data_IF_537380976983
#
_entry.id   IF_537380976983
#
_cell.length_a   1.000
_cell.length_b   1.000
_cell.length_c   1.000
_cell.angle_alpha   90.00
_cell.angle_beta   90.00
_cell.angle_gamma   90.00
#
_symmetry.space_group_name_H-M   'P 1'
#
loop_
_entity.id
_entity.type
_entity.pdbx_description
1 polymer ?
#
# COMPACT_ATOMS: atom_id res chain seq x y z
N UNK A 1 10.67 -8.02 -14.50
CA UNK A 1 10.78 -8.70 -13.33
C UNK A 1 9.37 -9.77 -13.39
N UNK A 2 9.84 -11.00 -13.37
CA UNK A 2 8.47 -11.87 -13.64
C UNK A 2 7.92 -12.70 -12.22
N UNK A 3 7.21 -12.21 -11.99
CA UNK A 3 6.40 -12.02 -10.65
C UNK A 3 5.48 -13.49 -10.38
N UNK A 4 6.12 -14.64 -11.19
CA UNK A 4 5.46 -15.65 -11.04
C UNK A 4 5.94 -16.26 -10.06
N UNK A 5 5.35 -15.85 -8.67
CA UNK A 5 5.57 -16.80 -7.32
C UNK A 5 4.40 -17.86 -7.43
N UNK A 6 5.64 -18.91 -6.85
CA UNK A 6 5.20 -20.65 -7.24
C UNK A 6 3.69 -20.88 -6.33
N UNK A 7 2.44 -21.16 -6.70
CA UNK A 7 1.44 -21.31 -5.93
C UNK A 7 1.47 -22.11 -4.83
N UNK A 8 2.33 -22.96 -3.97
CA UNK A 8 3.00 -22.86 -3.04
C UNK A 8 2.80 -21.42 -2.22
N UNK A 9 3.69 -20.87 -2.98
CA UNK A 9 4.07 -18.94 -2.04
C UNK A 9 3.12 -18.41 -2.12
N UNK A 10 2.14 -18.13 -3.02
CA UNK A 10 0.81 -17.60 -3.24
C UNK A 10 -0.17 -17.83 -2.17
N UNK A 11 -0.57 -19.10 -1.97
CA UNK A 11 -2.19 -19.86 -1.05
C UNK A 11 -1.88 -18.96 0.39
N UNK A 12 -0.89 -19.35 0.84
CA UNK A 12 -0.78 -18.82 2.62
C UNK A 12 -1.17 -17.45 2.54
N UNK A 13 -0.40 -16.83 1.51
CA UNK A 13 -0.39 -14.88 1.46
C UNK A 13 -2.12 -14.54 1.22
N UNK A 14 -2.11 -15.13 0.49
CA UNK A 14 -4.04 -14.87 -0.16
C UNK A 14 -4.69 -14.77 0.59
N UNK A 15 -4.48 -16.55 1.51
CA UNK A 15 -5.15 -16.44 2.47
C UNK A 15 -5.39 -15.72 3.65
N UNK A 16 -4.24 -15.23 3.99
CA UNK A 16 -4.36 -14.02 5.15
C UNK A 16 -4.67 -12.60 4.67
N UNK A 17 -4.73 -12.41 3.38
CA UNK A 17 -5.25 -10.74 2.52
C UNK A 17 -6.84 -11.67 2.67
N UNK A 18 -7.54 -12.39 2.49
CA UNK A 18 -8.49 -12.90 2.76
C UNK A 18 -9.60 -12.99 4.04
N UNK A 19 -8.48 -13.03 5.03
CA UNK A 19 -9.05 -13.05 6.01
C UNK A 19 -9.19 -11.44 6.74
N UNK A 20 -8.45 -10.51 6.01
CA UNK A 20 -8.66 -9.06 6.15
C UNK A 20 -9.58 -8.46 5.47
N UNK A 21 -9.54 -8.75 4.69
CA UNK A 21 -10.77 -8.74 3.62
C UNK A 21 -12.18 -8.99 4.40
N UNK A 22 -12.01 -9.80 4.84
CA UNK A 22 -13.76 -10.51 5.19
C UNK A 22 -13.89 -9.85 6.78
N UNK A 23 -12.98 -9.35 7.62
CA UNK A 23 -13.04 -8.70 8.65
C UNK A 23 -13.51 -7.20 8.30
N UNK A 24 -12.24 -6.31 7.56
CA UNK A 24 -12.43 -5.13 7.23
C UNK A 24 -13.90 -4.81 6.24
N UNK A 25 -14.49 -6.20 5.56
CA UNK A 25 -15.54 -5.61 4.38
C UNK A 25 -14.90 -4.72 3.32
N UNK A 26 -13.73 -4.76 3.06
CA UNK A 26 -13.57 -3.57 2.00
C UNK A 26 -12.29 -4.81 0.88
N UNK A 27 -11.50 -4.08 0.62
CA UNK A 27 -10.53 -4.60 -0.67
C UNK A 27 -9.03 -4.79 0.18
N UNK A 28 -8.65 -5.16 0.02
CA UNK A 28 -6.96 -5.57 0.54
C UNK A 28 -6.05 -6.02 -0.61
N UNK A 29 -4.76 -4.87 0.09
CA UNK A 29 -4.02 -5.62 -1.31
C UNK A 29 -2.46 -5.71 -0.57
N UNK A 30 -1.71 -6.68 -1.39
CA UNK A 30 -0.15 -6.64 -0.87
C UNK A 30 0.53 -5.63 -2.18
N UNK A 31 1.73 -5.35 -2.21
CA UNK A 31 1.85 -4.38 -2.95
C UNK A 31 3.70 -4.15 -2.49
N UNK A 32 4.73 -3.62 -3.40
CA UNK A 32 5.95 -4.00 -3.21
C UNK A 32 6.25 -2.53 -4.17
N UNK A 33 7.60 -2.18 -3.92
CA UNK A 33 8.22 -1.33 -5.12
C UNK A 33 9.11 -1.55 -5.79
N UNK A 34 8.34 -0.92 -7.45
CA UNK A 34 9.21 -1.87 -8.36
C UNK A 34 9.53 -0.95 -9.20
N UNK A 35 10.95 -0.17 -9.30
CA UNK A 35 11.54 0.98 -9.86
C UNK A 35 11.28 2.19 -9.51
N UNK A 36 10.51 2.97 -9.72
CA UNK A 36 10.10 4.30 -9.60
C UNK A 36 8.29 4.29 -9.55
N UNK A 37 7.52 3.02 -9.64
CA UNK A 37 6.25 2.30 -8.93
C UNK A 37 6.10 1.68 -8.01
N UNK A 38 5.15 1.50 -7.97
CA UNK A 38 4.11 0.28 -7.13
C UNK A 38 3.66 -0.68 -7.91
N UNK A 39 3.93 -1.85 -7.32
CA UNK A 39 3.39 -3.22 -8.07
C UNK A 39 2.40 -3.83 -7.46
N UNK A 40 1.28 -4.62 -7.60
CA UNK A 40 0.42 -5.37 -7.35
C UNK A 40 1.11 -6.41 -6.83
N UNK A 41 1.15 -7.48 -5.92
CA UNK A 41 1.45 -8.48 -5.67
C UNK A 41 0.32 -9.42 -5.32
N UNK A 42 -0.57 -9.12 -4.73
CA UNK A 42 -1.94 -9.79 -4.57
C UNK A 42 -3.16 -8.61 -4.16
N UNK A 43 -4.23 -9.15 -4.35
CA UNK A 43 -5.79 -8.65 -4.30
C UNK A 43 -6.27 -9.54 -3.78
N UNK A 44 -7.21 -9.13 -2.71
CA UNK A 44 -8.52 -9.78 -2.27
C UNK A 44 -9.81 -8.69 -2.41
N UNK A 45 -10.72 -8.59 -3.36
CA UNK A 45 -11.64 -7.69 -3.85
C UNK A 45 -12.68 -7.71 -2.88
N UNK A 46 -13.41 -6.84 -2.23
CA UNK A 46 -14.97 -7.00 -1.88
C UNK A 46 -16.03 -7.67 -2.80
N UNK A 47 -16.70 -8.26 -2.33
CA UNK A 47 -18.17 -8.07 -3.12
C UNK A 47 -18.87 -7.24 -3.59
N UNK A 48 -18.78 -6.05 -2.58
CA UNK A 48 -19.36 -4.56 -3.22
C UNK A 48 -19.79 -4.58 -4.85
N UNK A 49 -20.26 -4.29 -5.95
CA UNK A 49 -20.29 -3.92 -6.92
C UNK A 49 -19.34 -2.61 -7.37
N UNK A 50 -19.36 -1.42 -6.28
CA UNK A 50 -18.67 -0.31 -6.46
C UNK A 50 -17.29 -0.45 -5.99
N UNK A 51 -16.30 -0.90 -6.85
CA UNK A 51 -14.76 -1.17 -6.46
C UNK A 51 -14.17 -1.17 -7.08
N UNK A 52 -12.66 -0.09 -7.13
CA UNK A 52 -11.49 -0.03 -7.94
C UNK A 52 -11.20 -1.62 -8.60
N UNK A 53 -10.98 -1.94 -9.52
CA UNK A 53 -10.33 -2.95 -9.59
C UNK A 53 -9.03 -2.93 -10.57
N UNK A 54 -8.42 -3.61 -9.63
CA UNK A 54 -6.39 -3.58 -10.33
C UNK A 54 -6.41 -4.94 -9.92
N UNK A 55 -5.38 -5.57 -11.03
CA UNK A 55 -5.05 -6.75 -11.28
C UNK A 55 -3.44 -7.00 -10.66
N UNK A 56 -2.84 -8.21 -10.05
CA UNK A 56 -1.71 -8.29 -9.79
C UNK A 56 -0.94 -8.33 -11.08
N UNK A 57 0.25 -7.78 -10.91
CA UNK A 57 1.25 -7.18 -12.01
C UNK A 57 0.94 -5.44 -11.99
N UNK A 58 -0.04 -5.15 -11.76
CA UNK A 58 -0.67 -3.77 -12.28
C UNK A 58 0.60 -2.64 -11.16
N UNK A 59 0.56 -1.73 -12.28
CA UNK A 59 1.34 -0.61 -11.35
C UNK A 59 0.75 0.93 -11.31
N UNK A 60 0.92 1.26 -10.23
CA UNK A 60 0.56 2.60 -9.85
C UNK A 60 1.66 3.27 -9.09
N UNK A 61 1.19 4.90 -9.30
CA UNK A 61 2.32 6.00 -9.03
C UNK A 61 2.27 5.73 -7.26
N UNK A 62 3.91 6.37 -6.81
CA UNK A 62 4.14 6.78 -5.78
C UNK A 62 4.01 7.95 -5.13
N UNK A 63 3.73 8.77 -5.76
CA UNK A 63 3.21 10.60 -5.11
C UNK A 63 1.96 10.24 -4.81
N UNK A 64 1.21 9.91 -5.23
CA UNK A 64 -0.12 9.91 -4.84
C UNK A 64 -1.29 8.49 -4.52
N UNK A 65 -0.49 7.78 -3.78
CA UNK A 65 -1.09 6.42 -3.28
C UNK A 65 -0.34 6.17 -1.60
N UNK A 66 -1.30 5.61 -0.89
CA UNK A 66 -1.11 5.40 0.06
C UNK A 66 -0.06 4.11 0.26
N UNK A 67 0.39 3.28 -1.14
CA UNK A 67 1.33 2.36 -0.78
C UNK A 67 2.40 3.11 -1.50
N UNK A 68 2.84 3.80 -2.46
CA UNK A 68 3.57 4.76 -2.89
C UNK A 68 4.19 5.85 -1.83
N UNK A 69 3.71 6.12 -1.06
CA UNK A 69 4.27 6.81 -0.47
C UNK A 69 4.81 6.57 0.96
N UNK A 70 3.99 5.37 1.09
CA UNK A 70 4.44 4.27 2.68
C UNK A 70 6.32 4.08 1.92
N UNK A 71 6.16 3.07 0.76
CA UNK A 71 7.09 2.72 0.90
C UNK A 71 8.43 3.78 0.41
N UNK A 72 8.10 4.50 -0.07
CA UNK A 72 9.14 5.81 -0.40
C UNK A 72 9.42 6.09 0.65
N UNK A 73 8.66 6.87 2.07
CA UNK A 73 8.84 7.54 2.83
C UNK A 73 10.12 6.28 4.07
N UNK A 74 9.71 5.20 3.89
CA UNK A 74 10.35 3.81 4.58
C UNK A 74 11.40 3.47 3.76
N UNK A 75 12.26 4.50 2.58
CA UNK A 75 13.62 3.83 1.75
C UNK A 75 14.11 4.68 2.62
N UNK A 76 15.58 3.70 2.65
CA UNK A 76 16.88 4.85 2.67
C UNK A 76 17.45 5.94 2.46
N UNK A 77 17.33 7.25 3.11
CA UNK A 77 17.43 8.39 2.73
C UNK A 77 18.32 8.83 1.73
N UNK A 78 19.35 8.43 0.96
CA UNK A 78 20.01 8.65 -0.01
C UNK A 78 19.15 8.11 -1.95
N UNK A 79 17.93 6.57 -1.51
CA UNK A 79 17.33 6.05 -2.18
C UNK A 79 16.46 7.23 -2.57
N UNK A 80 15.64 7.21 -1.38
CA UNK A 80 14.26 8.27 -1.41
C UNK A 80 14.66 9.32 -1.91
N UNK A 81 15.74 10.43 -1.97
CA UNK A 81 15.68 11.53 -2.39
C UNK A 81 16.54 11.53 -3.93
N UNK A 82 17.01 10.20 -4.17
CA UNK A 82 17.00 10.22 -5.87
C UNK A 82 15.96 9.85 -6.62
N UNK A 83 14.94 9.06 -5.82
CA UNK A 83 13.73 8.83 -6.86
C UNK A 83 13.01 10.10 -6.55
N UNK A 84 12.87 10.38 -5.69
CA UNK A 84 12.04 11.87 -5.45
C UNK A 84 12.47 13.05 -6.43
N UNK A 85 13.89 12.99 -6.69
CA UNK A 85 13.96 14.47 -7.29
C UNK A 85 13.91 13.84 -8.88
N UNK A 86 13.90 12.85 -9.10
CA UNK A 86 13.31 12.65 -10.74
C UNK A 86 11.81 11.66 -10.63
N UNK A 87 10.94 11.94 -9.68
CA UNK A 87 9.82 11.54 -9.89
C UNK A 87 8.69 12.58 -10.65
N UNK A 88 8.25 12.17 -11.80
CA UNK A 88 7.06 12.81 -11.92
C UNK A 88 6.05 13.04 -11.04
N UNK A 89 5.72 13.94 -11.34
CA UNK A 89 4.34 14.23 -10.08
C UNK A 89 2.96 14.86 -11.01
N UNK A 90 2.59 14.04 -11.31
CA UNK A 90 1.21 14.49 -12.54
C UNK A 90 0.16 14.46 -11.43
N UNK A 91 -0.73 15.73 -11.84
CA UNK A 91 -2.36 15.88 -11.26
C UNK A 91 -3.13 14.60 -11.81
N UNK A 92 -3.57 13.67 -10.61
CA UNK A 92 -4.52 13.16 -10.79
C UNK A 92 -6.75 13.16 -10.32
N UNK A 93 -6.01 14.10 -9.13
CA UNK A 93 -7.19 14.92 -8.58
C UNK A 93 -7.23 16.17 -8.25
N UNK A 94 -7.76 16.89 -7.30
CA UNK A 94 -7.34 18.32 -6.84
C UNK A 94 -6.60 18.19 -5.74
N UNK A 95 -6.96 16.80 -4.86
CA UNK A 95 -6.04 16.18 -3.37
C UNK A 95 -4.81 16.11 -3.94
N UNK A 96 -4.53 15.42 -5.06
CA UNK A 96 -3.22 15.13 -5.45
C UNK A 96 -1.65 16.27 -4.97
N UNK A 97 -0.65 15.38 -4.25
CA UNK A 97 0.30 16.42 -4.38
C UNK A 97 1.38 16.47 -5.64
N UNK A 98 1.41 17.85 -5.74
CA UNK A 98 2.04 17.79 -7.39
C UNK A 98 3.52 18.25 -7.12
N UNK A 99 3.86 18.50 -5.72
CA UNK A 99 5.75 19.61 -5.57
C UNK A 99 6.43 18.79 -4.58
N UNK A 100 7.38 18.65 -5.06
CA UNK A 100 8.32 17.70 -4.57
C UNK A 100 8.63 18.16 -2.79
N UNK A 101 8.72 19.26 -2.36
CA UNK A 101 8.24 19.74 -1.02
C UNK A 101 7.13 19.38 -0.31
N UNK A 102 6.19 19.59 -0.48
CA UNK A 102 5.39 18.79 -0.20
C UNK A 102 5.14 17.41 0.15
N UNK A 103 5.59 16.85 -0.82
CA UNK A 103 5.72 15.50 -0.76
C UNK A 103 6.56 14.75 0.64
N UNK A 104 7.43 16.07 0.21
CA UNK A 104 8.94 15.54 1.20
C UNK A 104 8.64 15.27 2.95
N UNK A 105 7.75 16.69 2.92
CA UNK A 105 6.67 16.89 4.09
C UNK A 105 5.87 15.39 4.76
N UNK A 106 5.19 15.56 3.81
CA UNK A 106 4.21 13.94 3.81
C UNK A 106 5.08 12.93 4.06
N UNK A 107 5.96 12.57 2.83
CA UNK A 107 7.14 11.31 3.61
C UNK A 107 7.84 11.40 5.07
N UNK A 108 8.04 12.70 5.54
CA UNK A 108 8.40 12.54 6.97
C UNK A 108 7.43 12.39 7.95
N UNK A 109 6.23 12.71 7.78
CA UNK A 109 5.09 12.54 8.57
C UNK A 109 4.68 11.01 8.42
N UNK A 110 4.67 10.46 7.47
CA UNK A 110 4.90 8.61 7.09
C UNK A 110 5.61 8.33 7.83
N UNK A 111 6.90 8.68 7.74
CA UNK A 111 8.02 7.61 8.87
C UNK A 111 7.67 7.88 10.12
N UNK A 112 6.66 8.79 10.88
CA UNK A 112 6.80 9.13 12.49
C UNK A 112 5.81 8.25 12.67
N UNK A 113 4.50 7.89 11.32
CA UNK A 113 3.36 7.78 11.82
C UNK A 113 3.50 5.85 11.72
N UNK A 114 4.33 5.47 10.89
CA UNK A 114 4.37 4.21 10.39
C UNK A 114 3.24 3.44 9.45
N UNK A 115 2.31 4.62 8.85
CA UNK A 115 1.05 4.61 8.26
C UNK A 115 1.11 5.76 7.06
N UNK A 116 0.46 5.54 5.94
CA UNK A 116 0.49 6.14 4.93
C UNK A 116 -1.08 6.11 4.53
N UNK A 117 -1.44 7.35 4.22
CA UNK A 117 -3.00 7.46 4.19
C UNK A 117 -2.70 7.87 2.30
N UNK A 118 -3.97 7.43 1.65
CA UNK A 118 -4.37 8.27 0.29
C UNK A 118 -5.87 8.93 0.30
N UNK A 119 -5.86 10.11 0.21
CA UNK A 119 -7.28 10.89 0.54
C UNK A 119 -7.38 11.48 -0.78
N UNK A 120 -8.11 10.73 -1.47
CA UNK A 120 -8.57 10.98 -2.45
C UNK A 120 -7.62 11.08 -3.45
N UNK A 121 -6.46 11.38 -3.82
CA UNK A 121 -5.03 11.90 -4.13
C UNK A 121 -4.92 11.09 -5.36
N UNK A 122 -5.17 9.83 -5.65
CA UNK A 122 -4.78 8.80 -6.87
C UNK A 122 -6.42 9.22 -7.68
N UNK A 123 -7.34 8.63 -7.22
CA UNK A 123 -8.82 8.21 -7.41
C UNK A 123 -9.50 8.93 -6.95
N UNK A 124 -10.79 10.36 -7.32
CA UNK A 124 -11.50 10.78 -6.67
C UNK A 124 -12.86 10.00 -5.80
N UNK A 125 -13.06 10.05 -4.87
CA UNK A 125 -14.11 9.22 -4.32
C UNK A 125 -13.70 7.62 -3.26
N UNK A 126 -12.31 7.42 -3.26
CA UNK A 126 -11.45 6.23 -2.72
C UNK A 126 -10.33 7.06 -2.08
N UNK A 127 -10.59 6.54 -0.75
CA UNK A 127 -9.85 6.68 0.71
C UNK A 127 -8.91 5.49 0.66
N UNK A 128 -7.70 4.98 0.83
CA UNK A 128 -6.62 4.14 1.17
C UNK A 128 -5.60 4.55 2.30
N UNK A 129 -5.88 3.55 3.24
CA UNK A 129 -4.78 3.30 4.28
C UNK A 129 -3.41 2.36 3.76
N UNK A 130 -2.37 2.46 4.16
CA UNK A 130 -1.11 1.17 3.88
C UNK A 130 -0.40 1.42 5.28
N UNK A 131 0.17 0.00 5.55
CA UNK A 131 1.17 -0.22 6.62
C UNK A 131 2.29 -0.99 5.94
N UNK A 132 3.67 -1.24 7.07
CA UNK A 132 4.34 -1.64 6.25
C UNK A 132 4.59 -3.55 6.31
N UNK A 133 4.79 -4.28 5.47
CA UNK A 133 5.21 -5.17 5.89
C UNK A 133 6.74 -5.27 6.07
N UNK A 134 7.61 -5.53 6.95
CA UNK A 134 8.70 -6.14 7.30
C UNK A 134 9.25 -7.34 7.24
N UNK A 135 10.48 -7.38 6.91
CA UNK A 135 11.22 -8.44 7.24
C UNK A 135 11.67 -9.17 8.62
N UNK A 136 12.22 -10.08 9.21
CA UNK A 136 13.49 -10.00 10.27
C UNK A 136 13.98 -9.36 10.69
N UNK A 137 14.79 -8.62 9.27
CA UNK A 137 15.78 -7.75 9.40
C UNK A 137 15.46 -6.10 9.62
N UNK A 138 14.16 -6.17 10.42
CA UNK A 138 13.06 -5.00 10.46
C UNK A 138 13.36 -4.18 8.88
N UNK A 139 13.75 -4.62 7.69
CA UNK A 139 13.38 -3.83 6.70
C UNK A 139 12.11 -3.87 6.22
N UNK A 140 11.33 -2.69 5.33
CA UNK A 140 10.45 -2.85 4.83
C UNK A 140 10.49 -3.12 3.39
N UNK A 141 9.58 -4.79 3.06
CA UNK A 141 10.22 -5.44 1.92
C UNK A 141 8.49 -5.33 1.09
N UNK A 142 7.44 -5.05 1.65
CA UNK A 142 6.37 -4.54 1.27
C UNK A 142 5.18 -4.21 1.92
N UNK A 143 3.82 -3.39 1.55
CA UNK A 143 2.85 -3.21 2.00
C UNK A 143 1.51 -3.24 2.33
N UNK A 144 0.67 -3.67 3.55
CA UNK A 144 -0.38 -3.87 2.78
C UNK A 144 -1.67 -2.85 2.61
N UNK A 145 -2.58 -2.87 2.09
CA UNK A 145 -3.32 -1.60 1.97
C UNK A 145 -4.74 -2.24 2.08
N UNK A 146 -5.76 -0.88 2.00
CA UNK A 146 -7.17 -1.17 2.05
C UNK A 146 -7.75 -0.07 1.51
N UNK A 147 -8.24 -0.53 0.64
CA UNK A 147 -9.52 0.86 -0.33
C UNK A 147 -10.67 0.48 -0.05
N UNK A 148 -11.26 1.87 0.34
CA UNK A 148 -12.58 2.20 0.18
C UNK A 148 -13.27 3.09 -0.18
N UNK A 149 -13.70 3.20 -1.36
CA UNK A 149 -15.24 4.45 -1.38
C UNK A 149 -15.55 5.63 -0.19
N UNK A 150 -15.19 6.55 -0.06
CA UNK A 150 -15.61 7.50 0.78
C UNK A 150 -16.77 7.52 1.14
N UNK A 151 -17.66 6.74 1.01
CA UNK A 151 -19.24 6.81 1.29
C UNK A 151 -19.32 5.70 1.85
N UNK A 152 -18.26 4.58 2.30
CA UNK A 152 -18.48 3.24 3.28
C UNK A 152 -17.74 4.00 4.18
N UNK A 153 -16.72 4.61 3.79
CA UNK A 153 -15.52 3.94 5.10
C UNK A 153 -14.63 5.57 4.84
N UNK A 154 -14.86 6.60 5.81
CA UNK A 154 -13.82 8.21 6.03
C UNK A 154 -12.73 7.91 6.20
N UNK A 155 -11.69 8.57 5.99
CA UNK A 155 -9.98 8.26 6.88
C UNK A 155 -9.64 8.00 8.20
N UNK A 156 -10.81 8.88 8.81
CA UNK A 156 -10.57 8.97 10.30
C UNK A 156 -10.96 7.40 11.02
N UNK A 157 -12.34 7.05 9.70
CA UNK A 157 -12.52 5.55 10.47
C UNK A 157 -11.90 4.22 10.09
N UNK A 158 -11.02 4.87 8.79
CA UNK A 158 -10.26 3.70 8.55
C UNK A 158 -8.42 3.68 9.44
N UNK A 159 -8.59 5.10 9.96
CA UNK A 159 -7.41 5.08 11.01
C UNK A 159 -7.55 4.42 12.49
N UNK A 160 -8.68 4.39 12.21
CA UNK A 160 -9.26 4.28 14.02
C UNK A 160 -9.28 2.56 14.19
N UNK A 161 -8.48 1.87 13.16
CA UNK A 161 -9.24 0.26 13.40
C UNK A 161 -8.45 -0.29 13.94
N UNK A 162 -8.17 -0.81 14.77
CA UNK A 162 -7.38 -1.68 15.21
C UNK A 162 -7.73 -2.89 15.32
N UNK A 163 -6.13 -3.97 14.56
CA UNK A 163 -6.23 -4.77 14.65
C UNK A 163 -6.80 -6.22 15.84
N UNK A 164 -7.14 -6.85 15.69
CA UNK A 164 -7.49 -7.83 17.07
C UNK A 164 -6.60 -8.47 17.50
N UNK A 165 -6.80 -8.35 18.31
CA UNK A 165 -5.65 -9.06 19.58
C UNK A 165 -5.32 -9.92 18.89
N UNK A 166 -5.83 -11.14 18.15
CA UNK A 166 -5.62 -12.21 17.25
C UNK A 166 -5.40 -12.11 16.14
N UNK A 167 -5.03 -11.05 15.41
CA UNK A 167 -4.35 -11.03 14.09
C UNK A 167 -3.03 -11.23 14.33
N UNK A 168 -2.52 -12.35 13.61
CA UNK A 168 -0.93 -12.91 13.44
C UNK A 168 -0.10 -12.10 12.83
N UNK A 169 0.75 -11.61 13.57
CA UNK A 169 1.81 -10.72 12.67
C UNK A 169 1.63 -10.89 11.44
N UNK A 170 2.13 -9.78 10.57
CA UNK A 170 2.11 -9.65 8.96
C UNK A 170 3.50 -10.24 8.44
N UNK A 171 4.20 -10.61 9.77
CA UNK A 171 5.99 -11.47 9.69
C UNK A 171 5.77 -12.99 8.94
N UNK A 172 4.66 -13.61 8.69
CA UNK A 172 4.25 -14.69 8.03
C UNK A 172 4.21 -14.15 6.45
N UNK A 173 4.42 -13.27 5.93
CA UNK A 173 4.21 -12.86 4.71
C UNK A 173 5.93 -12.47 4.23
N UNK A 174 6.75 -11.85 5.52
CA UNK A 174 7.86 -11.56 4.73
C UNK A 174 8.97 -12.60 4.43
N UNK A 175 8.88 -14.15 4.65
CA UNK A 175 9.92 -14.53 4.31
C UNK A 175 8.98 -15.20 2.43
N UNK A 176 7.62 -14.56 2.40
CA UNK A 176 6.89 -15.36 1.25
C UNK A 176 7.08 -13.83 0.24
N UNK A 177 7.81 -13.10 0.88
CA UNK A 177 8.36 -11.68 -0.54
C UNK A 177 9.46 -12.36 -0.98
N UNK A 178 10.42 -12.48 -0.20
CA UNK A 178 11.47 -12.29 -0.11
C UNK A 178 12.39 -13.36 -1.22
N UNK A 179 11.58 -14.31 -1.21
CA UNK A 179 12.03 -15.88 -2.32
C UNK A 179 11.27 -15.38 -4.02
N UNK A 180 10.75 -14.24 -3.72
CA UNK A 180 10.85 -13.33 -5.10
C UNK A 180 11.32 -12.45 -5.97
#
# INVERSE_FOLDING_TARGET
LDVQLSAAVRAPRHAILKRLADELGETVNLTMLDGSEVVYLDRVETEWPLRMTLQPGSHVPLHCTASGKLLLALLPAARRRRIVAELPLPRYTEHTITDARTLDAELASIRREGRATDNEEYLAGLVCVAVPVSAHDGRTVACVAVHAPVARMTLDRALDWEAPEATPPLDPLAPLILDA
#
